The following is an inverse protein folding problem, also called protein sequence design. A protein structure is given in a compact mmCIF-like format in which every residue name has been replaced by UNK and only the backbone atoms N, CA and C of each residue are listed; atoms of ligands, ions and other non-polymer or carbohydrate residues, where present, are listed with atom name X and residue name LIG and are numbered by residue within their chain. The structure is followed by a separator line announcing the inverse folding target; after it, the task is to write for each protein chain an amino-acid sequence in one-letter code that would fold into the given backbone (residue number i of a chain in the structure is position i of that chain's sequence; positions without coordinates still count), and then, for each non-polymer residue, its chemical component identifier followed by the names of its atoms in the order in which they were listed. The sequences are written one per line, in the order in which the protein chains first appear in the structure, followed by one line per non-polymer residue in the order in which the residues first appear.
data_IF_545454169474
#
_entry.id   IF_545454169474
#
_cell.length_a   1.000
_cell.length_b   1.000
_cell.length_c   1.000
_cell.angle_alpha   90.00
_cell.angle_beta   90.00
_cell.angle_gamma   90.00
#
_symmetry.space_group_name_H-M   'P 1'
#
loop_
_entity.id
_entity.type
_entity.pdbx_description
1 polymer ?
#
# COMPACT_ATOMS: atom_id res chain seq x y z
N UNK A 1 -8.79 -0.73 -30.57
CA UNK A 1 -9.61 -2.13 -31.21
C UNK A 1 -10.50 -1.83 -30.48
N UNK A 2 -11.65 -2.28 -30.83
CA UNK A 2 -13.26 -2.33 -30.18
C UNK A 2 -12.82 -4.36 -29.53
N UNK A 3 -13.82 -3.88 -28.37
CA UNK A 3 -13.93 -5.76 -27.92
C UNK A 3 -14.29 -6.32 -29.14
N UNK A 4 -13.89 -7.80 -29.11
CA UNK A 4 -14.09 -9.17 -29.50
C UNK A 4 -15.26 -9.05 -29.43
N UNK A 5 -16.43 -8.83 -30.15
CA UNK A 5 -18.32 -9.58 -28.94
C UNK A 5 -18.06 -10.39 -28.02
N UNK A 6 -17.50 -11.50 -28.81
CA UNK A 6 -17.76 -12.86 -28.13
C UNK A 6 -16.99 -13.17 -27.10
N UNK A 7 -15.39 -12.53 -26.53
CA UNK A 7 -14.27 -12.82 -26.24
C UNK A 7 -14.75 -12.07 -24.17
N UNK A 8 -14.61 -12.60 -23.61
CA UNK A 8 -14.53 -12.32 -21.94
C UNK A 8 -13.61 -11.06 -22.13
N UNK A 9 -13.98 -9.78 -21.32
CA UNK A 9 -12.97 -8.73 -21.04
C UNK A 9 -11.81 -9.81 -20.52
N UNK A 10 -10.66 -9.19 -20.92
CA UNK A 10 -9.43 -9.29 -19.95
C UNK A 10 -8.24 -8.73 -19.53
N UNK A 11 -8.48 -8.75 -18.41
CA UNK A 11 -8.08 -7.52 -17.57
C UNK A 11 -6.65 -7.96 -16.82
N UNK A 12 -5.64 -7.55 -17.11
CA UNK A 12 -4.19 -7.85 -16.39
C UNK A 12 -4.08 -6.81 -15.34
N UNK A 13 -4.14 -7.84 -13.74
CA UNK A 13 -3.39 -6.96 -12.53
C UNK A 13 -2.48 -7.38 -12.50
N UNK A 14 -1.24 -6.31 -11.34
CA UNK A 14 -0.57 -5.76 -11.07
C UNK A 14 0.34 -5.58 -9.64
N UNK A 15 -0.23 -6.45 -8.82
CA UNK A 15 0.33 -5.80 -7.52
C UNK A 15 1.89 -5.98 -6.78
N UNK A 16 2.32 -4.93 -6.06
CA UNK A 16 4.02 -5.48 -5.99
C UNK A 16 3.84 -5.86 -4.01
N UNK A 17 2.50 -6.26 -3.29
CA UNK A 17 2.43 -5.74 -2.40
C UNK A 17 1.51 -6.38 -1.47
N UNK A 18 1.10 -6.66 -0.32
CA UNK A 18 0.15 -7.23 0.64
C UNK A 18 -1.30 -6.35 0.24
N UNK A 19 -1.08 -4.73 1.14
CA UNK A 19 -1.88 -3.67 0.70
C UNK A 19 -2.41 -3.55 -0.59
N UNK A 20 -1.64 -3.55 -1.87
CA UNK A 20 -1.79 -3.69 -3.29
C UNK A 20 -2.81 -4.83 -3.30
N UNK A 21 -2.39 -6.09 -2.51
CA UNK A 21 -3.30 -7.32 -2.76
C UNK A 21 -5.12 -7.02 -2.63
N UNK A 22 -4.82 -6.45 -1.56
CA UNK A 22 -6.33 -6.17 -1.11
C UNK A 22 -6.89 -5.06 -1.83
N UNK A 23 -6.38 -4.26 -2.58
CA UNK A 23 -6.96 -3.28 -3.67
C UNK A 23 -7.22 -4.22 -4.94
N UNK A 24 -6.53 -5.05 -5.29
CA UNK A 24 -6.91 -5.58 -6.04
C UNK A 24 -8.27 -6.34 -5.91
N UNK A 25 -7.86 -7.18 -4.73
CA UNK A 25 -8.90 -7.80 -4.83
C UNK A 25 -10.81 -7.37 -4.70
N UNK A 26 -10.31 -6.09 -3.97
CA UNK A 26 -11.88 -5.45 -4.35
C UNK A 26 -12.15 -4.80 -5.96
N UNK A 27 -11.38 -4.78 -6.26
CA UNK A 27 -11.07 -4.10 -7.55
C UNK A 27 -12.06 -5.54 -8.54
N UNK A 28 -11.11 -6.45 -8.72
CA UNK A 28 -11.63 -7.48 -9.22
C UNK A 28 -12.88 -7.89 -9.19
N UNK A 29 -13.95 -8.05 -7.57
CA UNK A 29 -14.98 -8.21 -7.30
C UNK A 29 -15.89 -7.16 -8.04
N UNK A 30 -15.39 -5.84 -7.92
CA UNK A 30 -16.41 -4.71 -8.17
C UNK A 30 -16.56 -5.44 -10.30
N UNK A 31 -15.10 -5.15 -10.60
CA UNK A 31 -15.10 -5.29 -12.20
C UNK A 31 -15.75 -6.59 -12.12
N UNK A 32 -16.13 -7.55 -11.86
CA UNK A 32 -17.24 -9.00 -11.65
C UNK A 32 -18.40 -8.79 -11.90
N UNK A 33 -18.57 -8.02 -10.77
CA UNK A 33 -20.18 -7.40 -10.33
C UNK A 33 -20.70 -7.15 -11.41
N UNK A 34 -19.49 -5.81 -11.76
CA UNK A 34 -20.05 -4.62 -13.28
C UNK A 34 -20.24 -5.40 -14.60
N UNK A 35 -19.36 -6.58 -14.40
CA UNK A 35 -20.03 -7.37 -16.12
C UNK A 35 -20.26 -8.75 -16.15
N UNK A 36 -21.75 -8.78 -14.84
CA UNK A 36 -21.91 -10.14 -14.69
C UNK A 36 -20.98 -11.34 -15.12
N UNK A 37 -19.88 -11.05 -14.63
CA UNK A 37 -19.19 -12.99 -14.71
C UNK A 37 -18.01 -12.29 -15.73
N UNK A 38 -18.83 -11.85 -16.74
CA UNK A 38 -17.63 -11.49 -18.32
C UNK A 38 -16.31 -10.78 -17.98
N UNK A 39 -15.37 -11.09 -17.67
CA UNK A 39 -14.24 -10.91 -17.51
C UNK A 39 -12.98 -11.92 -16.47
N UNK A 40 -12.15 -11.89 -17.32
CA UNK A 40 -11.04 -12.68 -17.03
C UNK A 40 -9.39 -12.28 -16.45
N UNK A 41 -9.28 -12.74 -15.25
CA UNK A 41 -8.04 -11.80 -14.72
C UNK A 41 -7.03 -12.50 -14.79
N UNK A 42 -5.54 -11.70 -15.10
CA UNK A 42 -4.16 -12.81 -14.94
C UNK A 42 -3.58 -11.50 -14.38
N UNK A 43 -2.32 -12.05 -13.97
CA UNK A 43 -1.34 -10.96 -13.74
C UNK A 43 -0.06 -11.33 -12.33
N UNK A 44 -0.13 -10.31 -11.59
CA UNK A 44 0.70 -10.88 -10.28
C UNK A 44 0.03 -10.10 -9.05
N UNK A 45 -0.69 -11.13 -8.14
CA UNK A 45 -1.21 -10.95 -6.91
C UNK A 45 -0.85 -11.71 -5.74
N UNK A 46 -1.57 -11.56 -4.62
CA UNK A 46 -1.25 -12.31 -3.75
C UNK A 46 -2.54 -13.34 -3.46
N UNK A 47 -2.57 -13.71 -1.97
CA UNK A 47 -3.72 -14.40 -1.34
C UNK A 47 -5.55 -13.97 -1.96
N UNK A 48 -5.37 -13.20 -1.65
CA UNK A 48 -6.69 -12.32 -2.11
C UNK A 48 -6.85 -12.31 -3.27
N UNK A 49 -6.15 -11.98 -3.79
CA UNK A 49 -6.71 -12.15 -5.76
C UNK A 49 -6.81 -12.99 -6.29
N UNK A 50 -5.80 -13.86 -5.78
CA UNK A 50 -5.88 -15.38 -6.02
C UNK A 50 -7.19 -15.63 -5.48
N UNK A 51 -7.87 -15.89 -4.49
CA UNK A 51 -8.96 -16.59 -4.00
C UNK A 51 -10.66 -15.79 -4.99
N UNK A 52 -10.03 -14.71 -5.93
CA UNK A 52 -10.45 -14.00 -6.30
C UNK A 52 -10.25 -14.27 -7.83
N UNK A 53 -9.85 -15.87 -8.69
CA UNK A 53 -9.74 -16.57 -9.78
C UNK A 53 -8.65 -15.42 -10.39
N UNK A 54 -7.82 -14.65 -9.67
CA UNK A 54 -6.63 -14.26 -10.52
C UNK A 54 -5.54 -15.47 -10.47
N UNK A 55 -4.95 -15.81 -11.81
CA UNK A 55 -3.57 -16.37 -11.87
C UNK A 55 -2.72 -15.67 -11.76
N UNK A 56 -1.99 -15.78 -10.28
CA UNK A 56 -0.37 -15.29 -10.04
C UNK A 56 0.52 -16.07 -10.85
N UNK A 57 1.35 -14.94 -11.82
CA UNK A 57 2.56 -15.75 -12.40
C UNK A 57 3.31 -15.96 -11.63
N UNK A 58 3.58 -15.70 -9.85
CA UNK A 58 4.05 -16.50 -9.32
C UNK A 58 3.96 -15.65 -7.89
N UNK A 59 4.48 -16.27 -7.14
CA UNK A 59 4.17 -15.59 -5.33
C UNK A 59 4.95 -14.07 -5.29
N UNK A 60 4.29 -13.70 -4.71
CA UNK A 60 4.08 -11.87 -4.82
C UNK A 60 5.31 -11.68 -3.73
N UNK A 61 5.47 -12.72 -2.48
CA UNK A 61 6.66 -12.80 -1.83
C UNK A 61 8.09 -12.33 -2.46
N UNK A 62 8.15 -12.63 -3.66
CA UNK A 62 9.07 -12.76 -4.41
C UNK A 62 9.95 -11.62 -4.75
N UNK A 63 8.48 -11.25 -4.40
CA UNK A 63 9.14 -8.95 -5.18
C UNK A 63 8.72 -8.34 -4.42
N UNK A 64 7.83 -8.76 -2.89
CA UNK A 64 7.79 -8.16 -1.42
C UNK A 64 9.64 -8.05 -1.32
N UNK A 65 10.11 -7.09 -1.45
CA UNK A 65 10.74 -6.02 -0.59
C UNK A 65 10.68 -5.56 0.61
N UNK A 66 10.50 -5.67 1.73
CA UNK A 66 10.85 -4.86 3.07
C UNK A 66 12.65 -4.99 3.87
N UNK A 67 12.89 -3.82 3.91
CA UNK A 67 13.84 -3.52 4.69
C UNK A 67 14.99 -3.06 3.26
N UNK A 68 16.43 -2.60 4.08
CA UNK A 68 17.27 -1.87 2.86
C UNK A 68 18.52 -3.07 2.53
N UNK A 69 18.60 -3.62 3.52
CA UNK A 69 19.52 -4.57 3.77
C UNK A 69 19.21 -5.86 2.58
N UNK A 70 18.38 -6.96 2.21
CA UNK A 70 18.09 -7.84 1.53
C UNK A 70 17.70 -7.15 -0.20
N UNK A 71 17.90 -5.88 -0.13
CA UNK A 71 17.51 -4.97 -1.81
C UNK A 71 18.34 -5.85 -2.39
N UNK A 72 19.91 -5.10 -2.35
CA UNK A 72 20.68 -5.44 -3.64
C UNK A 72 20.93 -7.01 -4.26
N UNK A 73 20.51 -7.97 -2.78
CA UNK A 73 20.68 -9.59 -3.26
C UNK A 73 19.49 -10.11 -4.34
N UNK A 74 18.39 -8.99 -4.03
CA UNK A 74 17.01 -9.88 -4.54
C UNK A 74 16.99 -8.71 -6.04
N UNK A 75 18.03 -8.02 -6.31
CA UNK A 75 17.64 -7.13 -7.29
C UNK A 75 18.00 -7.86 -8.70
N UNK A 76 18.26 -9.15 -9.07
CA UNK A 76 18.31 -9.92 -9.72
C UNK A 76 17.22 -10.32 -9.99
N UNK A 77 16.70 -10.54 -8.95
CA UNK A 77 15.03 -11.68 -9.02
C UNK A 77 14.01 -10.65 -9.44
N UNK A 78 14.01 -9.29 -8.80
CA UNK A 78 13.58 -8.10 -9.31
C UNK A 78 13.59 -8.17 -10.68
N UNK A 79 14.53 -7.80 -10.96
CA UNK A 79 14.46 -7.50 -12.44
C UNK A 79 13.96 -8.75 -13.50
N UNK A 80 14.15 -9.95 -12.97
CA UNK A 80 14.41 -11.20 -14.00
C UNK A 80 11.95 -11.10 -14.27
N UNK A 81 11.55 -10.83 -12.53
CA UNK A 81 9.86 -10.95 -12.45
C UNK A 81 9.49 -9.90 -13.41
N UNK A 82 10.05 -8.35 -13.26
CA UNK A 82 9.94 -7.46 -13.87
C UNK A 82 9.72 -7.78 -15.40
N UNK A 83 10.79 -8.95 -15.94
CA UNK A 83 10.65 -9.07 -17.48
C UNK A 83 9.73 -10.21 -17.47
N UNK A 84 9.46 -11.22 -16.74
CA UNK A 84 8.26 -12.49 -17.16
C UNK A 84 7.19 -11.88 -17.01
N UNK A 85 6.38 -10.87 -16.04
CA UNK A 85 5.37 -10.22 -15.61
C UNK A 85 4.91 -9.44 -17.26
N UNK A 86 5.76 -8.65 -17.54
CA UNK A 86 5.70 -7.61 -18.89
C UNK A 86 5.51 -8.92 -20.40
N UNK A 87 6.38 -9.77 -20.21
CA UNK A 87 6.53 -10.55 -21.14
C UNK A 87 4.83 -11.31 -21.55
N UNK A 88 4.87 -11.89 -20.17
CA UNK A 88 3.28 -12.75 -20.18
C UNK A 88 2.58 -11.59 -20.33
N UNK A 89 1.94 -10.65 -19.82
CA UNK A 89 0.83 -9.12 -20.49
C UNK A 89 1.06 -8.88 -22.02
N UNK A 90 2.26 -8.99 -22.52
CA UNK A 90 2.45 -8.67 -23.80
C UNK A 90 1.76 -9.98 -24.86
N UNK A 91 2.15 -11.22 -24.68
CA UNK A 91 1.60 -12.59 -24.98
C UNK A 91 0.35 -13.05 -25.24
N UNK A 92 -0.25 -12.07 -23.82
CA UNK A 92 -1.54 -12.46 -23.66
C UNK A 92 -2.01 -11.32 -24.00
N UNK A 93 -1.48 -10.06 -24.39
CA UNK A 93 -2.37 -8.85 -25.36
C UNK A 93 -4.08 -9.11 -24.51
N UNK A 94 -3.69 -8.07 -23.34
CA UNK A 94 -5.21 -7.82 -22.44
C UNK A 94 -5.93 -6.49 -23.22
N UNK A 95 -7.08 -6.58 -22.40
CA UNK A 95 -7.98 -5.30 -23.15
C UNK A 95 -7.27 -4.46 -22.23
N UNK A 96 -6.91 -4.49 -20.70
CA UNK A 96 -6.55 -3.22 -20.41
C UNK A 96 -5.50 -4.10 -19.62
N UNK A 97 -4.44 -3.18 -18.83
CA UNK A 97 -3.25 -3.14 -17.78
C UNK A 97 -3.52 -2.35 -16.57
N UNK A 98 -4.63 -3.05 -15.44
CA UNK A 98 -3.81 -2.36 -13.89
C UNK A 98 -2.58 -2.34 -13.20
N UNK A 99 -1.68 -1.94 -12.79
CA UNK A 99 -1.26 -1.62 -11.62
C UNK A 99 -1.61 -1.37 -10.76
N UNK A 100 -0.88 -1.64 -9.52
CA UNK A 100 -1.59 -1.60 -8.01
C UNK A 100 -0.40 -1.01 -7.42
N UNK A 101 -0.30 0.49 -6.90
CA UNK A 101 0.62 0.68 -5.88
C UNK A 101 1.83 -0.27 -6.58
N UNK A 102 2.81 -0.03 -5.74
CA UNK A 102 4.80 -1.10 -5.32
C UNK A 102 4.78 -0.45 -6.51
N UNK A 103 5.42 1.40 -6.90
CA UNK A 103 5.66 1.90 -8.19
C UNK A 103 7.60 1.29 -8.76
N UNK A 104 8.04 1.20 -7.68
CA UNK A 104 9.52 0.24 -7.99
C UNK A 104 9.27 -0.56 -9.15
N UNK A 105 8.35 -1.88 -8.66
CA UNK A 105 8.02 -2.87 -9.82
C UNK A 105 7.33 -2.78 -10.81
N UNK A 106 5.64 -2.00 -10.23
CA UNK A 106 4.86 -2.05 -11.37
C UNK A 106 4.72 -1.26 -12.25
N UNK A 107 5.28 -0.29 -12.14
CA UNK A 107 5.86 1.28 -12.83
C UNK A 107 6.94 0.64 -13.96
N UNK A 108 7.35 -0.05 -13.96
CA UNK A 108 8.69 -0.56 -14.52
C UNK A 108 7.90 -1.74 -15.64
N UNK A 109 7.10 -2.77 -15.24
CA UNK A 109 6.28 -3.43 -16.28
C UNK A 109 5.44 -2.70 -16.67
N UNK A 110 4.73 -1.76 -16.51
CA UNK A 110 4.19 -1.00 -17.35
C UNK A 110 4.58 0.15 -18.34
N UNK A 111 6.18 0.30 -18.28
CA UNK A 111 6.56 1.36 -18.98
C UNK A 111 7.27 -0.01 -20.44
N UNK A 112 7.64 -1.25 -19.59
CA UNK A 112 7.83 -2.66 -21.15
C UNK A 112 6.22 -2.73 -21.72
N UNK A 113 5.15 -3.28 -21.01
CA UNK A 113 4.01 -3.34 -21.56
C UNK A 113 3.68 -2.19 -22.66
N UNK A 114 3.93 -1.06 -22.18
CA UNK A 114 3.69 -0.07 -23.15
C UNK A 114 4.53 0.22 -24.31
N UNK A 115 5.79 -0.26 -24.56
CA UNK A 115 6.90 -0.29 -25.53
C UNK A 115 6.57 -1.65 -26.46
N UNK A 116 6.01 -2.63 -25.93
CA UNK A 116 5.32 -3.66 -27.22
C UNK A 116 3.85 -3.37 -27.46
N UNK A 117 2.98 -2.70 -26.46
CA UNK A 117 2.05 -2.79 -26.95
C UNK A 117 1.32 -1.03 -26.46
N UNK A 118 1.62 -0.15 -27.20
CA UNK A 118 1.30 1.14 -27.71
C UNK A 118 -0.21 1.50 -27.25
N UNK A 119 -0.87 1.15 -27.50
CA UNK A 119 -2.44 1.01 -27.68
C UNK A 119 -2.76 0.20 -26.82
N UNK A 120 -2.43 -0.22 -25.99
CA UNK A 120 -2.98 -0.83 -24.83
C UNK A 120 -3.49 -0.09 -23.37
N UNK A 121 -4.76 0.08 -22.98
CA UNK A 121 -5.24 0.99 -21.93
C UNK A 121 -4.34 0.53 -20.36
N UNK A 122 -3.49 1.25 -19.97
CA UNK A 122 -2.83 1.27 -18.44
C UNK A 122 -3.21 2.02 -17.74
N UNK A 123 -3.87 1.56 -16.19
CA UNK A 123 -4.63 2.15 -15.22
C UNK A 123 -3.71 2.33 -14.19
N UNK A 124 -3.31 2.76 -13.42
CA UNK A 124 -2.14 3.41 -12.33
C UNK A 124 -3.33 3.18 -10.98
N UNK A 125 -3.85 2.17 -10.05
CA UNK A 125 -4.28 2.36 -9.07
C UNK A 125 -3.32 2.34 -7.62
N UNK A 126 -3.64 3.52 -6.78
CA UNK A 126 -3.04 4.52 -5.94
C UNK A 126 -1.70 4.86 -6.52
N UNK A 127 -2.03 6.18 -6.58
CA UNK A 127 -0.38 7.22 -6.99
C UNK A 127 0.73 6.88 -6.03
N UNK A 128 1.52 6.82 -6.87
CA UNK A 128 3.08 7.20 -6.14
C UNK A 128 2.65 8.75 -5.42
N UNK A 129 3.05 9.03 -4.24
CA UNK A 129 3.27 10.06 -3.74
C UNK A 129 3.96 11.41 -4.44
N UNK A 130 3.20 11.46 -5.39
CA UNK A 130 4.44 12.30 -6.72
C UNK A 130 4.28 13.75 -6.27
N UNK A 131 3.15 14.68 -4.93
CA UNK A 131 2.88 15.25 -4.77
C UNK A 131 3.96 16.01 -3.59
N UNK A 132 4.16 14.55 -2.79
CA UNK A 132 4.87 14.78 -1.79
C UNK A 132 7.15 14.43 -1.76
N UNK A 133 6.90 13.35 -3.25
CA UNK A 133 8.60 13.40 -3.52
C UNK A 133 8.53 13.18 -5.22
N UNK A 134 9.79 13.84 -5.81
CA UNK A 134 9.78 14.11 -7.12
C UNK A 134 9.30 14.23 -8.47
N UNK A 135 8.21 15.45 -8.01
CA UNK A 135 7.39 16.21 -9.10
C UNK A 135 7.65 15.56 -10.43
N UNK A 136 8.73 15.29 -10.92
CA UNK A 136 8.99 14.81 -12.20
C UNK A 136 8.34 13.29 -12.87
N UNK A 137 8.17 12.64 -11.78
CA UNK A 137 7.74 10.98 -11.82
C UNK A 137 6.05 11.66 -12.66
N UNK A 138 5.44 12.49 -11.95
CA UNK A 138 3.83 12.75 -12.38
C UNK A 138 4.08 13.24 -13.86
N UNK A 139 5.06 13.76 -14.84
CA UNK A 139 5.24 14.17 -16.48
C UNK A 139 6.49 12.45 -16.66
N UNK A 140 6.59 12.01 -16.18
CA UNK A 140 6.88 11.39 -16.90
C UNK A 140 6.32 9.82 -17.24
N UNK A 141 5.15 9.75 -16.27
CA UNK A 141 4.42 9.03 -16.38
C UNK A 141 3.55 8.56 -17.32
N UNK A 142 3.13 10.40 -18.22
CA UNK A 142 2.74 10.04 -19.47
C UNK A 142 2.74 9.20 -20.57
N UNK A 143 3.89 8.98 -20.03
CA UNK A 143 4.75 8.17 -21.59
C UNK A 143 4.04 6.76 -21.28
N UNK A 144 3.74 6.56 -20.31
CA UNK A 144 3.02 4.82 -19.67
C UNK A 144 1.33 4.51 -19.12
N UNK A 145 1.45 5.76 -18.63
CA UNK A 145 0.26 5.35 -17.80
C UNK A 145 -0.94 6.42 -18.99
N UNK A 146 -2.10 5.75 -18.76
CA UNK A 146 -3.57 6.73 -19.24
C UNK A 146 -4.43 7.15 -18.08
N UNK A 147 -4.30 6.72 -17.01
CA UNK A 147 -5.34 6.90 -16.01
C UNK A 147 -4.51 6.63 -14.60
N UNK A 148 -4.90 7.91 -13.71
CA UNK A 148 -4.63 7.02 -12.61
C UNK A 148 -5.64 6.96 -11.64
N UNK A 149 -6.29 6.30 -11.01
CA UNK A 149 -6.97 5.91 -9.69
C UNK A 149 -6.43 6.91 -8.24
N UNK A 150 -6.59 8.02 -8.00
CA UNK A 150 -6.32 8.65 -6.55
C UNK A 150 -7.01 8.30 -5.47
N UNK A 151 -6.45 8.09 -4.25
CA UNK A 151 -7.38 7.67 -3.11
C UNK A 151 -7.53 9.15 -2.31
N UNK A 152 -6.90 9.96 -2.62
CA UNK A 152 -6.88 11.35 -1.94
C UNK A 152 -7.85 12.47 -2.82
N UNK A 153 -8.52 13.37 -2.14
CA UNK A 153 -9.51 14.64 -2.91
C UNK A 153 -8.49 15.20 -3.88
N UNK A 154 -7.73 15.61 -3.31
CA UNK A 154 -6.65 16.79 -3.79
C UNK A 154 -5.73 16.03 -5.24
N UNK A 155 -5.42 14.74 -5.11
CA UNK A 155 -4.67 14.35 -6.00
C UNK A 155 -4.67 14.48 -7.43
N UNK A 156 -6.40 14.82 -7.89
CA UNK A 156 -6.80 14.94 -9.15
C UNK A 156 -6.14 15.96 -9.39
N UNK A 157 -5.91 17.80 -8.53
CA UNK A 157 -5.40 18.86 -8.71
C UNK A 157 -3.52 18.66 -8.74
N UNK A 158 -3.10 18.48 -7.80
CA UNK A 158 -1.63 18.13 -8.15
C UNK A 158 -1.41 17.10 -9.28
N UNK A 159 -1.34 15.91 -9.67
CA UNK A 159 -1.50 15.45 -10.98
C UNK A 159 -2.03 16.26 -12.48
N UNK A 160 -2.61 17.20 -12.40
CA UNK A 160 -2.92 18.79 -13.55
C UNK A 160 -1.68 19.47 -13.00
N UNK A 161 -1.34 19.77 -11.90
CA UNK A 161 -0.23 21.11 -11.75
C UNK A 161 0.84 20.34 -12.22
N UNK A 162 0.86 19.41 -11.80
CA UNK A 162 2.52 18.49 -11.90
C UNK A 162 2.51 18.03 -13.54
N UNK A 163 1.34 18.31 -14.56
CA UNK A 163 1.60 18.25 -16.07
C UNK A 163 1.54 16.09 -16.12
N UNK A 164 1.36 15.76 -15.37
CA UNK A 164 1.12 13.97 -14.97
C UNK A 164 -0.43 13.36 -16.12
N UNK A 165 -0.54 12.55 -16.15
CA UNK A 165 -1.90 11.47 -16.77
C UNK A 165 -3.10 12.12 -15.98
N UNK A 166 -4.06 11.90 -16.99
CA UNK A 166 -5.34 11.88 -16.40
C UNK A 166 -5.35 11.00 -15.08
N UNK A 167 -6.38 11.85 -14.02
CA UNK A 167 -6.26 11.47 -12.57
C UNK A 167 -7.54 11.47 -12.03
N UNK A 168 -7.71 10.71 -11.42
CA UNK A 168 -9.60 10.37 -11.09
C UNK A 168 -9.77 10.00 -10.08
N UNK A 169 -10.52 11.18 -8.57
CA UNK A 169 -10.26 10.20 -7.48
C UNK A 169 -11.44 9.58 -7.17
N UNK A 170 -11.14 8.18 -6.81
CA UNK A 170 -11.92 7.11 -6.08
C UNK A 170 -12.83 6.81 -4.78
N UNK A 171 -11.79 7.60 -3.87
CA UNK A 171 -12.01 7.27 -2.57
C UNK A 171 -11.13 6.49 -1.93
N UNK A 172 -10.86 6.54 -0.68
CA UNK A 172 -10.01 5.89 0.17
C UNK A 172 -10.76 4.79 0.88
N UNK A 173 -10.15 2.97 0.33
CA UNK A 173 -10.89 2.39 1.44
C UNK A 173 -11.11 2.19 2.64
N UNK A 174 -10.31 3.20 3.33
CA UNK A 174 -10.44 3.06 4.97
C UNK A 174 -11.78 3.83 5.18
N UNK A 175 -12.45 4.10 4.32
CA UNK A 175 -14.08 4.86 4.48
C UNK A 175 -14.97 3.44 4.75
N UNK A 176 -14.49 2.27 4.19
CA UNK A 176 -15.63 1.36 4.24
C UNK A 176 -15.47 1.01 5.41
N UNK A 177 -14.06 1.31 6.60
CA UNK A 177 -13.70 0.63 7.76
C UNK A 177 -13.93 1.55 8.94
N UNK A 178 -14.74 2.42 8.36
CA UNK A 178 -15.39 3.74 9.62
C UNK A 178 -15.57 3.43 10.43
N UNK A 179 -16.83 2.35 10.28
CA UNK A 179 -17.44 1.59 11.57
C UNK A 179 -16.54 1.20 12.63
N UNK A 180 -15.81 -0.17 12.05
CA UNK A 180 -14.44 -0.17 13.12
C UNK A 180 -13.53 0.62 13.38
N UNK A 181 -13.42 1.90 12.99
CA UNK A 181 -12.33 2.87 13.62
C UNK A 181 -13.32 3.55 14.28
N UNK A 182 -14.48 3.63 14.75
CA UNK A 182 -15.10 4.43 15.78
C UNK A 182 -14.77 4.19 17.26
N UNK A 183 -14.91 4.55 17.97
CA UNK A 183 -14.07 4.43 19.55
C UNK A 183 -15.66 3.57 20.27
N UNK A 184 -15.36 2.65 20.71
CA UNK A 184 -16.21 1.98 21.20
C UNK A 184 -16.58 2.84 22.75
N UNK A 185 -17.57 2.02 23.32
CA UNK A 185 -18.22 2.48 24.21
C UNK A 185 -17.01 2.98 25.73
N UNK A 186 -15.90 2.50 26.15
CA UNK A 186 -15.03 2.53 27.08
C UNK A 186 -14.18 3.51 26.61
N UNK A 187 -13.46 3.23 25.19
CA UNK A 187 -13.01 4.10 24.57
C UNK A 187 -13.88 6.05 24.95
N UNK A 188 -14.79 5.83 24.35
CA UNK A 188 -15.55 6.98 24.58
C UNK A 188 -15.47 7.71 25.69
N UNK A 189 -16.09 6.92 27.03
CA UNK A 189 -15.59 7.45 28.04
C UNK A 189 -13.63 7.53 28.62
N UNK A 190 -12.78 7.14 28.20
CA UNK A 190 -11.45 7.56 28.38
C UNK A 190 -11.41 9.00 28.33
N UNK A 191 -11.72 10.08 27.89
CA UNK A 191 -11.11 11.35 27.85
C UNK A 191 -11.88 12.04 28.83
N UNK A 192 -10.73 12.07 29.74
CA UNK A 192 -10.74 12.51 31.31
C UNK A 192 -10.45 11.62 32.38
N UNK A 193 -10.04 10.24 31.72
CA UNK A 193 -9.43 9.44 32.96
C UNK A 193 -8.06 10.03 33.39
N UNK A 194 -8.22 9.72 34.95
CA UNK A 194 -7.04 10.13 35.86
C UNK A 194 -5.83 8.53 36.13
N UNK A 195 -4.61 8.33 35.25
CA UNK A 195 -3.96 9.30 34.93
C UNK A 195 -3.96 8.88 32.97
N UNK A 196 -3.84 9.96 32.64
CA UNK A 196 -3.92 10.39 31.36
C UNK A 196 -3.37 9.04 30.34
N UNK A 197 -3.89 8.58 29.24
CA UNK A 197 -3.44 7.74 28.79
C UNK A 197 -2.60 8.20 27.06
N UNK A 198 -1.54 7.72 26.60
CA UNK A 198 -0.84 8.23 25.51
C UNK A 198 -0.39 6.93 25.00
N UNK A 199 -1.08 7.08 23.24
CA UNK A 199 -0.42 6.53 22.36
C UNK A 199 0.94 6.53 21.93
N UNK A 200 1.90 5.78 21.21
CA UNK A 200 2.92 5.74 21.15
C UNK A 200 3.20 5.12 19.98
N UNK A 201 3.40 5.78 18.69
CA UNK A 201 3.82 5.21 17.23
C UNK A 201 4.65 5.60 16.68
N UNK A 202 6.10 4.73 17.24
CA UNK A 202 7.77 4.82 16.65
C UNK A 202 7.85 4.64 15.54
N UNK A 203 7.12 4.47 14.65
CA UNK A 203 7.17 3.57 13.38
C UNK A 203 6.99 2.00 13.52
N UNK A 204 6.53 1.46 12.28
CA UNK A 204 6.62 -0.32 11.53
C UNK A 204 7.71 -0.77 11.28
N UNK A 205 8.91 0.64 10.94
CA UNK A 205 10.13 -0.22 10.54
C UNK A 205 11.46 0.10 11.64
N UNK A 206 12.34 -1.56 11.45
CA UNK A 206 13.54 -0.68 12.35
C UNK A 206 13.95 0.25 12.23
N UNK A 207 14.38 0.93 11.25
CA UNK A 207 15.43 1.79 11.13
C UNK A 207 14.30 3.87 11.65
N UNK A 208 12.90 2.84 11.74
CA UNK A 208 12.43 4.42 12.07
C UNK A 208 11.89 3.96 13.73
N UNK A 209 12.12 2.65 14.29
CA UNK A 209 12.16 2.56 15.89
C UNK A 209 13.48 2.70 16.50
N UNK A 210 14.47 2.39 15.38
CA UNK A 210 16.06 2.94 16.22
C UNK A 210 16.56 4.37 16.32
N UNK A 211 15.49 5.14 15.41
CA UNK A 211 16.24 6.51 15.33
C UNK A 211 14.76 7.36 16.39
N UNK A 212 13.70 6.73 16.12
CA UNK A 212 12.77 7.85 16.99
C UNK A 212 12.79 7.25 18.33
N UNK A 213 13.01 6.30 18.97
CA UNK A 213 12.42 6.01 20.28
C UNK A 213 13.07 6.58 21.06
N UNK A 214 14.34 6.93 21.29
CA UNK A 214 15.58 7.41 21.94
C UNK A 214 14.72 9.13 22.11
N UNK A 215 13.93 9.62 21.19
CA UNK A 215 13.54 11.45 20.86
C UNK A 215 12.05 11.10 21.58
N UNK A 216 11.12 9.62 21.11
CA UNK A 216 10.09 9.64 22.04
C UNK A 216 10.52 9.64 23.75
N UNK A 217 11.40 8.42 24.20
CA UNK A 217 11.85 9.07 25.57
C UNK A 217 12.30 9.73 26.04
N UNK A 218 12.42 10.78 25.42
CA UNK A 218 13.09 12.71 26.25
C UNK A 218 11.39 13.31 26.20
N UNK A 219 10.58 12.76 24.90
CA UNK A 219 9.62 13.61 25.02
C UNK A 219 8.83 13.34 26.29
N UNK A 220 8.76 12.17 26.55
CA UNK A 220 8.06 11.20 27.50
C UNK A 220 8.31 11.60 29.22
N UNK A 221 10.18 11.79 28.87
CA UNK A 221 10.45 12.28 30.58
C UNK A 221 9.90 13.85 30.59
N UNK A 222 10.30 14.93 29.68
CA UNK A 222 10.20 15.99 29.78
C UNK A 222 8.39 16.15 29.98
N UNK A 223 7.41 15.42 29.43
CA UNK A 223 6.29 15.36 29.50
C UNK A 223 5.94 15.00 30.51
N UNK A 224 6.43 14.19 31.64
CA UNK A 224 6.13 13.33 32.97
C UNK A 224 6.24 14.42 33.71
N UNK A 225 7.01 15.61 34.02
CA UNK A 225 7.46 16.59 35.10
C UNK A 225 6.33 17.95 34.67
N UNK A 226 5.54 17.72 33.37
CA UNK A 226 4.70 18.68 33.60
C UNK A 226 3.33 18.10 33.44
N UNK A 227 3.13 17.58 33.04
CA UNK A 227 1.38 16.89 33.33
C UNK A 227 1.35 15.57 34.77
N UNK A 228 2.35 15.27 35.09
CA UNK A 228 2.48 14.19 35.95
C UNK A 228 2.33 12.54 35.29
N UNK A 229 1.49 11.84 36.39
CA UNK A 229 2.16 10.64 35.52
C UNK A 229 0.96 10.29 34.43
N UNK A 230 1.38 9.26 33.39
CA UNK A 230 0.58 9.05 32.55
C UNK A 230 0.39 7.27 32.55
N UNK A 231 -0.35 6.90 31.77
CA UNK A 231 -0.17 5.40 31.50
C UNK A 231 0.32 5.23 29.40
N UNK A 232 0.83 4.36 29.39
CA UNK A 232 1.47 4.50 27.93
C UNK A 232 0.73 3.18 27.11
N UNK A 233 0.38 3.45 25.93
CA UNK A 233 0.04 2.02 25.30
C UNK A 233 1.31 2.48 23.73
N UNK A 234 1.54 1.01 23.56
CA UNK A 234 2.55 1.34 21.86
C UNK A 234 2.32 -0.18 21.20
N UNK A 235 1.48 0.53 20.22
CA UNK A 235 1.18 -0.87 19.64
C UNK A 235 2.43 -0.72 18.54
N UNK A 236 2.65 -2.47 18.05
CA UNK A 236 3.87 -2.65 17.33
C UNK A 236 3.56 -4.12 16.94
N UNK A 237 4.51 -4.03 16.32
CA UNK A 237 4.76 -5.71 14.88
C UNK A 237 5.57 -6.86 15.78
N UNK A 238 5.26 -7.62 15.38
CA UNK A 238 5.55 -8.94 15.94
C UNK A 238 7.34 -9.19 15.33
N UNK A 239 7.60 -9.04 14.87
CA UNK A 239 8.81 -8.58 14.32
C UNK A 239 10.01 -8.13 14.82
N UNK A 240 9.49 -6.62 15.65
CA UNK A 240 10.25 -5.72 15.89
C UNK A 240 10.12 -5.32 17.34
N UNK A 241 9.21 -6.76 18.14
CA UNK A 241 8.68 -6.39 19.56
C UNK A 241 10.22 -6.18 20.36
N UNK A 242 10.58 -6.76 20.33
CA UNK A 242 12.27 -7.25 21.18
C UNK A 242 12.84 -5.90 20.77
N UNK A 243 13.29 -5.08 20.22
CA UNK A 243 13.58 -3.92 19.95
C UNK A 243 12.86 -3.17 20.45
N UNK A 244 11.29 -2.70 20.54
CA UNK A 244 10.79 -1.71 20.60
C UNK A 244 10.82 -1.95 22.54
N UNK A 245 10.63 -3.51 22.92
CA UNK A 245 10.82 -3.58 24.71
C UNK A 245 12.46 -2.55 25.22
N UNK A 246 13.50 -3.47 24.22
CA UNK A 246 14.54 -2.91 24.33
C UNK A 246 14.59 -1.31 24.35
N UNK A 247 14.45 -0.63 23.72
CA UNK A 247 14.43 0.79 23.94
C UNK A 247 13.40 1.70 24.92
N UNK A 248 12.19 0.92 25.08
CA UNK A 248 11.31 1.25 25.99
C UNK A 248 12.03 0.92 27.72
N UNK A 249 12.88 0.30 27.58
CA UNK A 249 13.26 -0.53 29.01
C UNK A 249 13.55 1.13 29.90
N UNK A 250 13.98 2.02 29.32
CA UNK A 250 14.29 3.30 29.95
C UNK A 250 13.55 4.79 30.30
N UNK A 251 12.11 4.00 29.89
CA UNK A 251 11.35 5.21 29.68
C UNK A 251 10.94 5.45 31.17
N UNK A 252 10.57 6.88 31.33
CA UNK A 252 9.66 7.07 32.34
C UNK A 252 8.56 5.88 33.42
N UNK A 253 7.86 5.68 32.73
CA UNK A 253 7.00 4.49 32.92
C UNK A 253 6.82 3.66 31.23
N UNK A 254 6.55 2.10 31.98
CA UNK A 254 6.51 0.77 30.76
C UNK A 254 5.59 1.05 30.35
N UNK A 255 5.12 1.23 28.92
CA UNK A 255 4.30 1.26 28.22
C UNK A 255 3.72 -0.62 28.03
N UNK A 256 2.52 -0.14 27.72
CA UNK A 256 1.38 -1.77 27.52
C UNK A 256 1.74 -1.70 26.16
N UNK A 257 2.63 -2.49 25.48
CA UNK A 257 2.89 -3.17 24.30
C UNK A 257 1.98 -3.73 23.97
N UNK A 258 1.14 -3.43 22.54
CA UNK A 258 0.11 -4.45 22.14
C UNK A 258 0.67 -5.08 20.70
N UNK A 259 0.14 -6.20 20.40
CA UNK A 259 0.64 -6.64 19.18
C UNK A 259 -0.92 -7.29 18.42
N UNK A 260 0.04 -6.85 16.92
CA UNK A 260 -1.53 -7.24 15.95
C UNK A 260 -2.73 -6.10 15.48
N UNK A 261 -3.97 -6.67 15.27
CA UNK A 261 -4.75 -6.06 15.18
C UNK A 261 -5.84 -5.88 15.99
N UNK A 262 -6.28 -7.02 16.43
CA UNK A 262 -7.06 -7.01 17.80
C UNK A 262 -6.57 -6.64 18.50
N UNK A 263 -5.52 -6.38 19.11
CA UNK A 263 -4.98 -5.97 20.19
C UNK A 263 -4.89 -4.50 20.49
N UNK A 264 -5.34 -3.75 19.10
CA UNK A 264 -5.24 -2.35 18.80
C UNK A 264 -6.99 -1.67 19.27
N UNK A 265 -7.82 -2.53 19.28
CA UNK A 265 -9.06 -2.10 19.42
C UNK A 265 -9.49 -1.96 21.09
#
# INVERSE_FOLDING_TARGET
MPLRPDDPLRVALVAGEHSGDQLGFKLMRALREARAGDIAFFGVGGEAMEAEGLKSLFPISDIAVMGILPVLARLPTLIARIRATAAAIVAAKPDALVIIDSPDFTHRVARRVRAALPGLPIVDYVSPTVWAWRPGRAKAMRSYVDCVLALLPFEPDAYRRLSGPRCVYVGHPLIERLGELRPNADETRRPGSAPPLIVVLPGSRRSEITRLMPDFGGALAALRQTVGPFSLVLPTLPHIEREVRAYAADWPEPPAITLGEEAKY
#
